data_IF_533997715465
#
_entry.id   IF_533997715465
#
_cell.length_a   1.000
_cell.length_b   1.000
_cell.length_c   1.000
_cell.angle_alpha   90.00
_cell.angle_beta   90.00
_cell.angle_gamma   90.00
#
_symmetry.space_group_name_H-M   'P 1'
#
loop_
_entity.id
_entity.type
_entity.pdbx_description
1 polymer ?
#
# COMPACT_ATOMS: atom_id res chain seq x y z
N UNK A 1 -7.83 19.33 27.24
CA UNK A 1 -9.35 19.15 26.73
C UNK A 1 -8.86 18.14 25.80
N UNK A 2 -9.33 17.03 25.99
CA UNK A 2 -8.99 15.40 25.26
C UNK A 2 -9.88 15.42 24.24
N UNK A 3 -9.80 15.85 22.71
CA UNK A 3 -10.66 15.04 21.89
C UNK A 3 -9.93 13.63 21.15
N UNK A 4 -10.60 12.49 22.09
CA UNK A 4 -10.52 11.23 21.84
C UNK A 4 -10.98 11.06 20.22
N UNK A 5 -10.01 10.42 19.53
CA UNK A 5 -11.39 10.49 17.63
C UNK A 5 -12.09 9.01 18.35
N UNK A 6 -13.11 8.99 18.36
CA UNK A 6 -14.15 7.94 17.59
C UNK A 6 -14.10 7.33 16.79
N UNK A 7 -13.48 5.50 17.38
CA UNK A 7 -13.89 4.51 16.43
C UNK A 7 -15.10 4.25 15.98
N UNK A 8 -14.89 4.61 14.51
CA UNK A 8 -15.86 4.30 13.50
C UNK A 8 -15.91 2.82 13.47
N UNK A 9 -16.56 1.97 13.54
CA UNK A 9 -16.87 0.64 13.45
C UNK A 9 -17.26 0.53 12.06
N UNK A 10 -15.91 0.21 11.19
CA UNK A 10 -16.83 -0.22 9.51
C UNK A 10 -15.82 -1.82 9.58
N UNK A 11 -15.76 -3.06 9.63
CA UNK A 11 -15.02 -4.18 9.34
C UNK A 11 -13.80 -4.24 8.82
N UNK A 12 -12.78 -3.09 8.38
CA UNK A 12 -11.69 -3.38 7.95
C UNK A 12 -10.99 -2.62 8.74
N UNK A 13 -9.64 -3.38 9.19
CA UNK A 13 -8.38 -2.84 9.76
C UNK A 13 -7.88 -1.60 9.19
N UNK A 14 -8.01 -0.34 9.70
CA UNK A 14 -7.98 1.29 9.47
C UNK A 14 -6.39 1.29 9.62
N UNK A 15 -5.82 1.06 8.75
CA UNK A 15 -4.25 1.38 9.31
C UNK A 15 -3.91 2.82 9.26
N UNK A 16 -3.09 3.17 10.08
CA UNK A 16 -3.07 5.18 10.14
C UNK A 16 -2.33 5.83 8.91
N UNK A 17 -2.59 6.35 8.28
CA UNK A 17 -2.38 7.24 7.31
C UNK A 17 -1.48 8.23 6.90
N UNK A 18 -0.20 7.92 6.84
CA UNK A 18 0.39 9.95 6.76
C UNK A 18 -0.38 10.99 6.31
N UNK A 19 -0.60 11.60 6.54
CA UNK A 19 -0.88 12.81 5.78
C UNK A 19 0.15 13.93 5.89
N UNK A 20 0.11 14.68 4.83
CA UNK A 20 1.46 15.77 4.13
C UNK A 20 2.49 15.03 3.09
N UNK A 21 3.41 15.92 3.15
CA UNK A 21 4.60 15.77 2.16
C UNK A 21 5.44 14.20 2.50
N UNK A 22 5.85 13.22 1.74
CA UNK A 22 6.33 12.10 1.34
C UNK A 22 7.23 11.85 0.09
N UNK A 23 8.27 11.28 0.35
CA UNK A 23 8.81 10.62 -0.97
C UNK A 23 7.89 8.77 -1.76
N UNK A 24 7.38 8.40 -1.77
CA UNK A 24 7.32 7.08 -2.86
C UNK A 24 8.79 7.01 -3.87
N UNK A 25 9.63 6.28 -2.97
CA UNK A 25 11.24 5.58 -3.22
C UNK A 25 10.84 5.11 -3.72
N UNK A 26 9.77 4.19 -4.54
CA UNK A 26 9.53 3.38 -6.11
C UNK A 26 9.75 4.29 -7.09
N UNK A 27 9.15 5.44 -6.89
CA UNK A 27 9.42 6.18 -8.23
C UNK A 27 10.51 7.38 -8.42
N UNK A 28 11.54 7.16 -6.86
CA UNK A 28 12.49 7.95 -6.66
C UNK A 28 12.33 9.25 -6.36
N UNK A 29 13.50 10.39 -5.90
CA UNK A 29 13.13 11.43 -5.34
C UNK A 29 12.33 12.62 -6.37
N UNK A 30 12.43 13.02 -7.12
CA UNK A 30 11.52 13.70 -8.07
C UNK A 30 9.87 13.35 -8.47
N UNK A 31 9.90 12.10 -8.92
CA UNK A 31 8.29 11.86 -9.42
C UNK A 31 7.66 10.50 -8.42
N UNK A 32 8.42 10.65 -7.20
CA UNK A 32 7.76 10.19 -6.36
C UNK A 32 7.39 11.08 -5.15
N UNK A 33 7.36 12.34 -5.43
CA UNK A 33 6.91 13.56 -4.46
C UNK A 33 5.80 13.76 -3.97
N UNK A 34 5.20 13.01 -3.18
CA UNK A 34 3.25 12.50 -2.90
C UNK A 34 3.23 13.41 -2.05
N UNK A 35 1.75 14.00 -2.37
CA UNK A 35 1.22 14.44 -0.96
C UNK A 35 -0.09 13.80 -1.00
N UNK A 36 -0.46 13.38 0.56
CA UNK A 36 -1.29 12.77 0.93
C UNK A 36 -2.05 13.53 1.59
N UNK A 37 -3.94 14.17 1.03
CA UNK A 37 -4.31 14.34 1.97
C UNK A 37 -5.51 13.77 2.11
N UNK A 38 -6.47 14.06 3.23
CA UNK A 38 -7.78 13.67 3.64
C UNK A 38 -8.75 13.80 2.14
N UNK A 39 -9.84 13.10 2.42
CA UNK A 39 -10.62 13.54 1.51
C UNK A 39 -11.30 14.41 1.00
N UNK A 40 -11.90 15.35 1.81
CA UNK A 40 -12.53 16.58 1.88
C UNK A 40 -11.87 17.65 1.34
N UNK A 41 -9.97 17.65 2.02
CA UNK A 41 -8.72 18.48 1.20
C UNK A 41 -8.46 17.86 -0.12
N UNK A 42 -8.46 17.27 -0.40
CA UNK A 42 -8.29 16.65 -2.14
C UNK A 42 -9.24 16.94 -2.49
N UNK A 43 -10.74 16.53 -2.56
CA UNK A 43 -11.75 17.19 -3.16
C UNK A 43 -11.67 18.49 -3.40
N UNK A 44 -11.03 19.16 -2.87
CA UNK A 44 -10.83 21.09 -2.67
C UNK A 44 -10.00 21.31 -3.76
N UNK A 45 -9.02 20.57 -3.20
CA UNK A 45 -7.81 20.61 -4.48
C UNK A 45 -7.86 20.55 -5.76
N UNK A 46 -8.71 19.54 -5.96
CA UNK A 46 -8.96 18.76 -7.63
C UNK A 46 -9.79 19.57 -8.44
N UNK A 47 -10.87 20.36 -7.43
CA UNK A 47 -11.80 21.53 -7.75
C UNK A 47 -11.01 23.02 -8.10
N UNK A 48 -10.31 23.53 -7.32
CA UNK A 48 -8.96 24.16 -7.54
C UNK A 48 -8.25 24.16 -8.63
N UNK A 49 -7.66 22.84 -8.85
CA UNK A 49 -7.12 22.64 -9.77
C UNK A 49 -8.14 22.54 -11.46
N UNK A 50 -9.11 22.11 -11.29
CA UNK A 50 -10.24 22.54 -12.57
C UNK A 50 -10.20 23.87 -12.61
N UNK A 51 -11.09 24.84 -11.98
CA UNK A 51 -10.84 26.04 -12.14
C UNK A 51 -9.26 27.08 -12.93
N UNK A 52 -8.23 26.41 -12.19
CA UNK A 52 -7.45 26.82 -12.61
C UNK A 52 -6.97 26.57 -13.86
N UNK A 53 -7.02 25.20 -14.26
CA UNK A 53 -6.90 24.88 -15.62
C UNK A 53 -8.22 25.21 -16.68
N UNK A 54 -8.92 25.94 -16.33
CA UNK A 54 -10.43 26.63 -16.93
C UNK A 54 -9.47 27.97 -17.06
N UNK A 55 -8.88 28.82 -16.03
CA UNK A 55 -8.27 30.08 -16.57
C UNK A 55 -7.53 30.09 -17.16
N UNK A 56 -6.13 28.95 -17.02
CA UNK A 56 -5.22 28.97 -18.40
C UNK A 56 -5.23 28.70 -19.78
N UNK A 57 -6.47 27.58 -19.85
CA UNK A 57 -7.30 27.80 -21.13
C UNK A 57 -7.80 29.10 -21.87
N UNK A 58 -8.33 29.77 -20.64
CA UNK A 58 -8.95 31.57 -21.82
C UNK A 58 -7.92 32.15 -21.73
N UNK A 59 -6.34 32.26 -21.33
CA UNK A 59 -5.67 32.81 -21.44
C UNK A 59 -4.37 32.06 -22.45
N UNK A 60 -4.38 30.86 -22.79
CA UNK A 60 -4.02 30.37 -23.90
C UNK A 60 -4.95 30.54 -24.86
N UNK A 61 -6.30 30.94 -24.97
CA UNK A 61 -7.27 31.00 -25.99
C UNK A 61 -6.68 32.95 -26.37
N UNK A 62 -6.42 33.62 -25.25
CA UNK A 62 -6.33 35.07 -26.07
C UNK A 62 -4.59 35.21 -26.69
N UNK A 63 -3.85 34.37 -25.78
CA UNK A 63 -2.31 34.40 -26.77
C UNK A 63 -2.39 34.12 -28.58
N UNK A 64 -3.29 32.89 -28.59
CA UNK A 64 -3.19 32.25 -30.22
C UNK A 64 -4.18 33.29 -30.92
N UNK A 65 -5.21 34.29 -29.79
CA UNK A 65 -5.82 35.27 -30.84
C UNK A 65 -5.02 36.41 -30.92
N UNK A 66 -3.88 36.59 -30.47
CA UNK A 66 -3.26 37.86 -30.88
C UNK A 66 -2.15 37.28 -31.72
N UNK A 67 -1.80 36.19 -31.40
CA UNK A 67 -0.89 35.50 -32.69
C UNK A 67 -1.49 35.62 -34.10
N UNK A 68 -2.50 34.68 -34.13
CA UNK A 68 -3.48 34.40 -35.25
C UNK A 68 -3.65 36.49 -35.93
N UNK A 69 -4.16 37.29 -34.89
CA UNK A 69 -4.47 38.71 -35.43
C UNK A 69 -2.99 39.03 -35.89
N UNK A 70 -1.77 39.02 -35.33
CA UNK A 70 -0.69 39.81 -35.93
C UNK A 70 -0.07 39.27 -37.30
N UNK A 71 -0.52 37.46 -37.34
CA UNK A 71 0.17 36.63 -38.39
C UNK A 71 -0.67 37.24 -39.60
N UNK A 72 -1.94 36.98 -39.46
CA UNK A 72 -3.05 37.33 -40.71
C UNK A 72 -3.13 39.05 -40.47
N UNK A 73 -2.85 39.59 -40.35
CA UNK A 73 -2.48 41.30 -40.33
C UNK A 73 -1.85 41.86 -41.49
N UNK A 74 -2.65 42.67 -42.42
CA UNK A 74 -2.21 43.27 -43.44
C UNK A 74 -2.23 44.50 -43.90
N UNK A 75 -1.70 45.45 -43.98
CA UNK A 75 -1.62 47.29 -44.12
C UNK A 75 -2.90 47.14 -46.11
N UNK A 76 -3.18 46.52 -46.84
CA UNK A 76 -3.59 46.00 -48.12
C UNK A 76 -4.96 46.11 -47.95
N UNK A 77 -5.68 46.68 -48.80
CA UNK A 77 -7.31 47.18 -48.50
C UNK A 77 -7.67 45.53 -48.28
N UNK A 78 -9.01 45.06 -48.08
CA UNK A 78 -9.12 43.88 -47.81
C UNK A 78 -11.15 44.07 -47.58
N UNK A 79 -11.87 43.09 -47.34
CA UNK A 79 -13.30 42.97 -47.46
C UNK A 79 -13.36 43.16 -46.14
N UNK A 80 -14.76 43.37 -46.03
CA UNK A 80 -15.49 43.45 -44.51
C UNK A 80 -15.33 42.45 -43.79
N UNK A 81 -15.57 41.27 -44.45
CA UNK A 81 -15.10 39.84 -43.55
C UNK A 81 -13.56 39.77 -42.72
N UNK A 82 -13.39 40.17 -43.57
CA UNK A 82 -11.75 40.21 -43.12
C UNK A 82 -11.75 41.16 -41.71
N UNK A 83 -12.06 42.71 -42.07
CA UNK A 83 -12.00 43.23 -40.82
C UNK A 83 -12.67 43.06 -39.75
N UNK A 84 -14.06 41.94 -39.74
CA UNK A 84 -14.63 41.08 -38.67
C UNK A 84 -13.95 40.72 -38.17
N UNK A 85 -13.33 39.46 -38.60
CA UNK A 85 -12.27 38.60 -38.31
C UNK A 85 -11.16 38.88 -37.31
N UNK A 86 -10.82 39.95 -37.70
CA UNK A 86 -9.89 40.58 -37.18
C UNK A 86 -10.25 41.37 -35.81
N UNK A 87 -11.59 42.29 -35.82
CA UNK A 87 -11.99 42.62 -34.95
C UNK A 87 -12.69 41.75 -33.61
N UNK A 88 -12.72 40.05 -33.88
CA UNK A 88 -12.91 39.06 -32.84
C UNK A 88 -11.92 38.96 -32.42
N UNK A 89 -10.43 38.44 -33.65
CA UNK A 89 -9.80 37.58 -32.90
C UNK A 89 -9.07 38.80 -31.98
N UNK A 90 -9.32 40.21 -31.87
CA UNK A 90 -8.90 41.50 -30.64
C UNK A 90 -9.88 41.58 -29.84
N UNK A 91 -11.06 40.65 -29.90
CA UNK A 91 -11.64 41.53 -28.96
C UNK A 91 -12.41 39.71 -28.04
N UNK A 92 -12.26 38.62 -28.78
CA UNK A 92 -12.77 37.62 -28.20
C UNK A 92 -11.71 37.39 -27.02
N UNK A 93 -12.59 37.33 -26.12
CA UNK A 93 -12.15 37.17 -24.47
C UNK A 93 -12.17 35.49 -23.67
N UNK A 94 -12.76 35.05 -24.84
CA UNK A 94 -12.64 33.86 -24.54
C UNK A 94 -13.09 32.93 -25.60
N UNK A 95 -12.46 31.24 -25.71
CA UNK A 95 -12.92 30.23 -26.78
C UNK A 95 -14.17 29.93 -27.22
N UNK A 96 -15.70 30.47 -25.97
CA UNK A 96 -16.97 29.96 -26.43
C UNK A 96 -17.09 31.46 -27.53
N UNK A 97 -17.02 32.54 -26.72
CA UNK A 97 -17.40 33.60 -27.49
C UNK A 97 -16.45 33.90 -28.66
N UNK A 98 -15.89 33.69 -29.31
CA UNK A 98 -14.79 33.38 -30.36
C UNK A 98 -15.74 32.79 -31.33
N UNK A 99 -16.05 31.46 -31.18
CA UNK A 99 -16.59 31.09 -31.79
C UNK A 99 -18.45 30.73 -31.98
N UNK A 100 -19.05 31.34 -31.40
CA UNK A 100 -20.13 32.33 -31.49
C UNK A 100 -19.77 33.03 -32.66
N UNK A 101 -19.11 34.31 -32.43
CA UNK A 101 -18.90 34.85 -33.15
C UNK A 101 -18.63 34.68 -34.66
N UNK A 102 -17.79 33.75 -34.65
CA UNK A 102 -16.81 33.40 -35.64
C UNK A 102 -18.28 32.39 -36.83
N UNK A 103 -19.22 31.71 -36.06
CA UNK A 103 -20.31 31.05 -36.90
C UNK A 103 -21.15 32.31 -36.87
N UNK A 104 -21.54 32.72 -36.43
CA UNK A 104 -22.40 33.94 -36.68
C UNK A 104 -21.93 34.85 -37.61
N UNK A 105 -20.96 35.42 -37.89
CA UNK A 105 -20.12 36.10 -39.21
C UNK A 105 -19.83 35.29 -40.50
N UNK A 106 -19.80 34.16 -40.29
CA UNK A 106 -19.56 32.95 -41.12
C UNK A 106 -20.88 32.71 -41.79
N UNK A 107 -22.26 32.95 -40.92
CA UNK A 107 -23.66 32.66 -41.57
C UNK A 107 -23.96 33.84 -42.18
N UNK A 108 -23.59 35.31 -41.50
CA UNK A 108 -24.49 36.49 -42.04
C UNK A 108 -23.64 36.46 -42.86
N UNK A 109 -22.31 36.40 -43.53
CA UNK A 109 -22.00 36.61 -44.99
C UNK A 109 -22.02 35.52 -45.99
N UNK A 110 -22.97 34.02 -45.46
CA UNK A 110 -23.32 33.17 -46.22
C UNK A 110 -23.41 33.52 -47.81
N UNK A 111 -24.35 34.75 -47.58
CA UNK A 111 -24.78 34.72 -49.47
C UNK A 111 -23.97 36.28 -49.82
N UNK A 112 -23.10 36.70 -49.04
CA UNK A 112 -22.67 38.27 -49.53
C UNK A 112 -21.56 37.70 -50.06
N UNK A 113 -20.79 37.10 -49.56
CA UNK A 113 -19.54 36.66 -50.62
C UNK A 113 -18.90 34.92 -50.48
N UNK A 114 -18.11 34.85 -51.78
CA UNK A 114 -17.48 33.81 -51.85
C UNK A 114 -17.19 32.78 -50.74
N UNK A 115 -16.83 31.91 -50.56
CA UNK A 115 -16.34 31.26 -49.54
C UNK A 115 -15.97 31.74 -48.31
N UNK A 116 -17.20 32.33 -47.73
CA UNK A 116 -17.40 32.69 -46.60
C UNK A 116 -17.10 32.13 -45.07
N UNK A 117 -18.00 30.54 -45.40
CA UNK A 117 -17.73 29.97 -44.24
C UNK A 117 -16.50 29.28 -44.20
N UNK A 118 -15.79 28.81 -45.32
CA UNK A 118 -14.25 28.18 -45.58
C UNK A 118 -13.49 29.32 -44.70
N UNK A 119 -13.93 30.61 -44.78
CA UNK A 119 -12.57 31.31 -44.62
C UNK A 119 -12.62 31.81 -43.40
N UNK A 120 -14.04 31.54 -42.23
CA UNK A 120 -14.17 31.49 -40.94
C UNK A 120 -13.99 30.12 -39.95
N UNK A 121 -14.38 29.36 -41.11
CA UNK A 121 -14.00 27.90 -40.30
C UNK A 121 -12.69 27.08 -39.83
N UNK A 122 -11.53 27.54 -40.46
CA UNK A 122 -10.51 27.07 -39.67
C UNK A 122 -10.64 28.02 -38.01
N UNK A 123 -10.65 28.99 -38.44
CA UNK A 123 -10.56 29.80 -36.43
C UNK A 123 -11.53 28.78 -35.70
N UNK A 124 -12.39 29.07 -36.52
CA UNK A 124 -14.00 28.01 -35.64
C UNK A 124 -13.22 26.86 -35.11
N UNK A 125 -13.22 26.14 -35.88
CA UNK A 125 -12.53 24.66 -35.75
C UNK A 125 -11.59 24.39 -34.33
N UNK A 126 -10.89 25.60 -34.55
CA UNK A 126 -9.65 26.15 -33.45
C UNK A 126 -9.80 26.89 -32.42
N UNK A 127 -11.25 27.12 -32.08
CA UNK A 127 -11.85 27.69 -30.93
C UNK A 127 -12.54 26.51 -30.13
N UNK A 128 -13.44 26.01 -31.26
CA UNK A 128 -13.97 24.10 -30.66
C UNK A 128 -12.77 23.46 -30.01
N UNK A 129 -11.80 23.15 -30.67
CA UNK A 129 -11.06 22.24 -30.22
C UNK A 129 -10.08 23.12 -28.95
N UNK A 130 -10.08 24.58 -28.32
CA UNK A 130 -9.50 24.83 -27.71
C UNK A 130 -10.81 24.60 -26.67
N UNK A 131 -11.91 24.76 -26.55
CA UNK A 131 -13.23 24.36 -25.58
C UNK A 131 -12.84 23.04 -25.40
N UNK A 132 -12.65 22.05 -25.98
CA UNK A 132 -13.08 20.77 -26.22
C UNK A 132 -11.89 20.05 -25.55
N UNK A 133 -10.32 20.50 -25.59
CA UNK A 133 -9.38 20.26 -25.24
C UNK A 133 -9.41 20.65 -23.77
N UNK A 134 -9.51 21.57 -23.16
CA UNK A 134 -9.52 22.70 -21.99
C UNK A 134 -10.71 21.88 -20.84
N UNK A 135 -11.91 21.79 -21.44
CA UNK A 135 -12.80 21.08 -20.67
C UNK A 135 -12.81 19.72 -20.46
N UNK A 136 -11.92 18.98 -21.36
CA UNK A 136 -11.96 17.15 -21.28
C UNK A 136 -10.59 17.32 -20.02
N UNK A 137 -9.30 18.61 -20.07
CA UNK A 137 -8.25 18.82 -19.37
C UNK A 137 -8.65 18.86 -17.65
N UNK A 138 -9.90 19.91 -17.85
CA UNK A 138 -10.43 20.43 -16.63
C UNK A 138 -11.52 19.06 -15.85
N UNK A 139 -12.13 18.49 -16.90
CA UNK A 139 -12.90 17.34 -15.97
C UNK A 139 -11.63 16.03 -15.60
N UNK A 140 -10.69 15.59 -16.39
CA UNK A 140 -9.87 14.44 -16.30
C UNK A 140 -8.68 15.28 -14.77
N UNK A 141 -8.88 16.57 -14.55
CA UNK A 141 -8.11 17.37 -13.54
C UNK A 141 -8.05 16.01 -12.06
N UNK A 142 -9.36 15.82 -12.11
CA UNK A 142 -9.08 14.02 -10.66
C UNK A 142 -8.32 13.56 -10.98
N UNK A 143 -7.91 13.01 -12.37
CA UNK A 143 -7.20 11.74 -12.64
C UNK A 143 -5.71 11.69 -11.90
N UNK A 144 -5.23 13.40 -11.41
CA UNK A 144 -3.92 13.30 -11.40
C UNK A 144 -3.92 12.54 -9.98
N UNK A 145 -4.97 12.83 -8.88
CA UNK A 145 -4.48 11.87 -7.93
C UNK A 145 -4.33 10.11 -8.21
N UNK A 146 -5.11 9.78 -9.35
CA UNK A 146 -4.90 8.29 -9.56
C UNK A 146 -3.72 8.41 -10.34
N UNK A 147 -2.90 8.77 -10.71
CA UNK A 147 -1.51 8.51 -11.71
C UNK A 147 -0.56 8.44 -10.68
N UNK A 148 -0.72 8.65 -9.44
CA UNK A 148 0.21 7.89 -8.49
C UNK A 148 -0.19 6.69 -7.96
N UNK A 149 -0.79 6.12 -7.60
CA UNK A 149 -1.69 4.99 -7.66
C UNK A 149 -2.47 4.81 -6.01
N UNK A 150 -3.08 3.87 -5.93
CA UNK A 150 -3.46 3.47 -4.25
C UNK A 150 -2.94 3.18 -3.30
N UNK A 151 -1.45 3.76 -3.47
CA UNK A 151 -0.31 3.64 -2.46
C UNK A 151 -0.14 4.87 -1.68
N UNK A 152 -0.66 4.67 -0.42
CA UNK A 152 -0.58 5.46 0.72
C UNK A 152 0.90 4.87 1.54
N UNK A 153 1.10 5.82 2.48
CA UNK A 153 2.19 5.92 3.91
C UNK A 153 1.74 6.02 4.68
N UNK A 154 2.10 4.20 5.05
CA UNK A 154 1.62 3.83 6.48
C UNK A 154 2.34 4.47 7.55
N UNK A 155 2.00 5.14 9.00
CA UNK A 155 2.88 5.92 10.00
C UNK A 155 2.12 5.67 10.59
N UNK A 156 2.42 4.83 11.67
CA UNK A 156 2.19 4.67 13.26
C UNK A 156 3.04 5.32 14.38
N UNK A 157 2.57 6.11 14.95
CA UNK A 157 3.58 6.80 16.00
C UNK A 157 4.22 5.12 17.14
N UNK A 158 3.08 4.49 17.24
CA UNK A 158 3.13 3.29 18.24
C UNK A 158 3.69 1.96 17.46
N UNK A 159 4.71 2.51 16.07
CA UNK A 159 5.17 1.23 15.38
C UNK A 159 6.62 0.68 15.53
N UNK A 160 6.61 -0.48 16.27
CA UNK A 160 7.76 -0.82 16.56
C UNK A 160 8.23 -2.40 17.27
N UNK A 161 8.82 -2.85 17.65
CA UNK A 161 9.24 -4.15 18.38
C UNK A 161 8.51 -4.34 20.20
N UNK A 162 7.67 -5.06 20.29
CA UNK A 162 7.10 -5.23 21.91
C UNK A 162 8.03 -6.23 22.52
N UNK A 163 8.21 -5.65 23.44
CA UNK A 163 9.40 -6.78 24.44
C UNK A 163 9.13 -6.94 25.64
N UNK A 164 8.68 -8.34 26.38
CA UNK A 164 8.20 -9.00 27.31
C UNK A 164 8.84 -8.05 28.83
N UNK A 165 10.50 -7.84 28.28
CA UNK A 165 11.40 -7.89 29.24
C UNK A 165 11.59 -5.88 29.78
N UNK A 166 10.74 -5.35 29.57
CA UNK A 166 11.16 -3.68 30.16
C UNK A 166 9.89 -3.58 31.10
N UNK A 167 9.97 -3.33 32.53
CA UNK A 167 9.52 -2.93 33.23
C UNK A 167 7.99 -3.96 33.65
N UNK A 168 8.78 -4.54 35.01
CA UNK A 168 8.05 -5.31 35.88
C UNK A 168 7.33 -6.93 34.93
N UNK A 169 7.83 -7.75 35.06
CA UNK A 169 7.91 -9.22 34.12
C UNK A 169 6.36 -9.47 34.69
N UNK A 170 6.06 -9.53 35.81
CA UNK A 170 4.83 -10.18 36.25
C UNK A 170 3.22 -9.95 35.79
N UNK A 171 2.95 -8.49 35.83
CA UNK A 171 2.14 -7.64 35.84
C UNK A 171 1.96 -7.71 34.11
N UNK A 172 3.14 -6.91 33.55
CA UNK A 172 3.24 -6.82 31.85
C UNK A 172 2.70 -7.74 31.00
N UNK A 173 3.76 -8.83 31.55
CA UNK A 173 3.44 -9.88 30.56
C UNK A 173 1.72 -10.53 30.65
N UNK A 174 1.44 -11.01 31.53
CA UNK A 174 0.12 -11.43 31.63
C UNK A 174 -1.07 -10.75 31.90
N UNK A 175 -0.86 -9.20 31.56
CA UNK A 175 -2.08 -8.70 31.59
C UNK A 175 -2.21 -7.52 29.93
N UNK A 176 -0.68 -7.39 29.17
CA UNK A 176 -0.74 -6.86 28.20
C UNK A 176 -0.78 -7.57 26.82
N UNK A 177 1.02 -7.79 27.12
CA UNK A 177 1.62 -8.77 26.08
C UNK A 177 1.28 -9.71 25.59
N UNK A 178 1.05 -11.14 26.83
CA UNK A 178 -0.20 -12.13 26.07
C UNK A 178 -1.27 -12.16 25.64
N UNK A 179 -2.28 -11.12 25.98
CA UNK A 179 -3.07 -10.79 25.02
C UNK A 179 -2.98 -10.10 24.06
N UNK A 180 -1.58 -9.29 24.10
CA UNK A 180 -1.90 -8.56 22.35
C UNK A 180 -1.00 -9.96 21.37
N UNK A 181 -0.09 -10.69 22.25
CA UNK A 181 0.17 -11.62 21.02
C UNK A 181 -0.86 -12.32 20.82
N UNK A 182 -1.71 -12.68 21.58
CA UNK A 182 -2.87 -13.96 21.23
C UNK A 182 -3.93 -13.28 20.04
N UNK A 183 -3.88 -11.89 20.21
CA UNK A 183 -4.69 -11.06 19.11
C UNK A 183 -3.84 -11.04 17.94
N UNK A 184 -3.01 -11.11 18.07
CA UNK A 184 -2.03 -11.24 16.79
C UNK A 184 -1.41 -12.20 15.98
N UNK A 185 -1.84 -13.46 17.01
CA UNK A 185 -1.82 -15.22 16.03
C UNK A 185 -3.53 -14.87 15.59
N UNK A 186 -4.24 -14.67 16.32
CA UNK A 186 -5.36 -14.94 15.71
C UNK A 186 -5.68 -14.18 14.29
N UNK A 187 -5.36 -12.76 14.29
CA UNK A 187 -5.31 -11.59 12.96
C UNK A 187 -4.21 -12.55 12.24
N UNK A 188 -3.49 -12.78 12.26
CA UNK A 188 -2.06 -13.42 11.73
C UNK A 188 -2.90 -15.07 10.74
N UNK A 189 -3.60 -15.91 11.49
CA UNK A 189 -4.44 -16.97 11.86
C UNK A 189 -5.77 -16.85 10.58
N UNK A 190 -6.32 -15.99 10.64
CA UNK A 190 -7.70 -15.19 10.18
C UNK A 190 -6.90 -14.99 8.52
N UNK A 191 -5.87 -13.83 8.22
CA UNK A 191 -5.03 -13.58 7.22
C UNK A 191 -4.43 -14.65 6.32
N UNK A 192 -4.08 -15.71 7.00
CA UNK A 192 -3.83 -17.27 6.08
C UNK A 192 -4.77 -17.69 5.67
N UNK A 193 -5.69 -18.03 6.63
CA UNK A 193 -6.90 -18.87 6.18
C UNK A 193 -7.73 -18.35 5.09
N UNK A 194 -7.72 -16.75 5.12
CA UNK A 194 -8.57 -16.09 3.91
C UNK A 194 -7.74 -16.32 3.01
N UNK A 195 -5.80 -15.62 2.63
CA UNK A 195 -5.61 -15.09 1.49
C UNK A 195 -4.82 -16.71 1.25
N UNK A 196 -4.94 -17.91 1.80
CA UNK A 196 -3.86 -19.00 1.28
C UNK A 196 -4.79 -20.31 0.94
N UNK A 197 -6.07 -20.13 1.63
CA UNK A 197 -6.54 -21.17 1.63
C UNK A 197 -7.53 -21.49 -0.21
N UNK A 198 -7.62 -22.34 -0.79
CA UNK A 198 -7.73 -22.78 -1.97
C UNK A 198 -9.46 -22.72 -2.39
N UNK A 199 -10.28 -22.34 -1.24
CA UNK A 199 -11.53 -22.25 -2.51
C UNK A 199 -12.06 -21.54 -0.97
N UNK A 200 -11.72 -20.11 -0.98
CA UNK A 200 -12.29 -18.77 -0.57
C UNK A 200 -12.86 -17.85 -1.92
N UNK A 201 -13.75 -17.66 -2.04
CA UNK A 201 -13.88 -17.30 -3.03
C UNK A 201 -13.90 -15.06 -2.40
N UNK A 202 -13.42 -14.76 -3.29
CA UNK A 202 -12.52 -13.64 -2.60
C UNK A 202 -13.25 -12.33 -1.89
N UNK A 203 -14.07 -12.08 -1.29
CA UNK A 203 -14.61 -10.84 -0.75
C UNK A 203 -13.82 -10.31 0.46
N UNK A 204 -12.52 -11.06 0.29
CA UNK A 204 -11.04 -10.34 1.91
C UNK A 204 -10.22 -9.92 0.71
N UNK A 205 -9.91 -8.39 1.37
CA UNK A 205 -8.76 -7.88 0.65
C UNK A 205 -7.19 -8.60 1.50
N UNK A 206 -6.92 -9.73 0.61
CA UNK A 206 -5.35 -9.96 0.59
C UNK A 206 -4.23 -9.10 0.54
N UNK A 207 -4.81 -7.61 -0.58
CA UNK A 207 -3.95 -6.85 -0.60
C UNK A 207 -3.19 -5.75 0.31
N UNK A 208 -3.43 -6.63 1.86
CA UNK A 208 -2.73 -5.93 3.09
C UNK A 208 -1.39 -5.91 3.09
N UNK A 209 -0.14 -6.67 2.17
CA UNK A 209 1.30 -6.51 2.27
C UNK A 209 0.99 -6.51 0.85
N UNK A 210 2.60 -5.55 0.52
CA UNK A 210 3.30 -5.74 -0.85
C UNK A 210 2.96 -6.71 -1.58
N UNK A 211 3.65 -7.94 -0.87
CA UNK A 211 3.37 -9.46 -2.06
C UNK A 211 2.82 -9.95 -0.85
N UNK A 212 1.93 -10.87 -1.35
CA UNK A 212 0.78 -11.44 -0.89
C UNK A 212 2.05 -12.93 -0.97
N UNK A 213 2.84 -13.52 -1.33
CA UNK A 213 3.99 -14.90 -1.00
C UNK A 213 5.25 -14.09 -1.33
N UNK A 214 5.96 -14.41 -0.22
CA UNK A 214 7.45 -13.75 -0.21
C UNK A 214 8.07 -14.99 -1.30
N UNK A 215 9.13 -14.85 -2.05
CA UNK A 215 9.62 -15.50 -2.98
C UNK A 215 10.86 -16.80 -2.08
N UNK A 216 10.71 -18.54 -2.17
CA UNK A 216 11.24 -18.96 -1.38
C UNK A 216 11.45 -19.95 -2.37
N UNK A 217 12.44 -20.82 -2.29
CA UNK A 217 13.45 -21.93 -2.32
C UNK A 217 12.40 -23.19 -1.87
N UNK A 218 11.93 -23.98 -2.14
CA UNK A 218 12.27 -25.59 -1.22
C UNK A 218 12.46 -26.49 -2.01
N UNK A 219 13.25 -26.77 -0.90
CA UNK A 219 14.26 -28.23 -0.85
C UNK A 219 13.53 -29.36 -0.51
N UNK A 220 12.53 -30.10 -0.84
CA UNK A 220 12.02 -31.15 -0.41
C UNK A 220 12.51 -32.39 0.18
N UNK A 221 14.19 -32.48 -0.45
CA UNK A 221 15.42 -33.89 -0.57
C UNK A 221 16.45 -33.09 0.12
N UNK A 222 16.36 -32.17 0.87
CA UNK A 222 17.36 -31.73 2.04
C UNK A 222 18.32 -33.47 3.20
N UNK A 223 19.57 -33.02 2.83
CA UNK A 223 19.98 -33.24 3.68
C UNK A 223 19.93 -33.40 5.40
N UNK A 224 20.35 -33.85 6.28
CA UNK A 224 19.93 -34.07 7.97
C UNK A 224 20.66 -32.52 8.16
N UNK A 225 20.47 -31.55 8.82
CA UNK A 225 21.06 -30.42 9.07
C UNK A 225 21.35 -30.79 10.56
N UNK A 226 21.63 -32.00 10.89
CA UNK A 226 22.29 -32.00 12.32
C UNK A 226 23.56 -33.10 12.27
N UNK A 227 24.27 -33.50 12.83
CA UNK A 227 25.67 -34.41 12.87
C UNK A 227 25.11 -35.35 13.46
N UNK A 228 25.81 -36.28 12.94
CA UNK A 228 25.70 -37.63 13.39
C UNK A 228 24.08 -38.36 12.87
N UNK A 229 23.43 -39.48 13.81
CA UNK A 229 22.41 -40.05 13.29
C UNK A 229 20.98 -39.56 14.04
N UNK A 230 20.93 -38.86 14.50
CA UNK A 230 19.92 -38.23 15.02
C UNK A 230 18.42 -37.80 14.02
N UNK A 231 18.56 -37.22 13.13
CA UNK A 231 17.51 -37.53 11.58
C UNK A 231 17.36 -38.89 11.81
N UNK A 232 15.44 -38.93 11.36
CA UNK A 232 14.95 -40.32 11.09
C UNK A 232 15.56 -40.48 9.76
N UNK A 233 15.44 -39.26 8.62
CA UNK A 233 16.17 -39.98 7.34
C UNK A 233 17.42 -39.02 6.54
N UNK A 234 18.19 -39.56 6.03
CA UNK A 234 19.13 -38.65 5.91
C UNK A 234 19.04 -37.75 4.76
N UNK A 235 18.28 -38.35 4.42
CA UNK A 235 17.39 -37.62 3.03
C UNK A 235 16.16 -37.26 2.92
N UNK A 236 15.36 -36.22 2.11
CA UNK A 236 14.03 -36.08 2.55
C UNK A 236 13.59 -35.68 3.21
N UNK A 237 14.63 -34.37 3.94
CA UNK A 237 14.55 -33.21 4.73
C UNK A 237 13.63 -32.26 3.83
N UNK A 238 13.61 -30.88 4.64
CA UNK A 238 12.88 -30.18 4.41
C UNK A 238 14.31 -28.77 4.42
N UNK A 239 14.67 -27.80 3.19
CA UNK A 239 15.33 -26.85 3.42
C UNK A 239 14.17 -25.43 2.43
N UNK A 240 14.64 -24.84 3.27
CA UNK A 240 13.49 -23.39 2.78
C UNK A 240 14.46 -22.32 2.59
N UNK A 241 15.07 -21.28 1.67
CA UNK A 241 15.94 -20.23 1.79
C UNK A 241 14.64 -19.10 0.55
N UNK A 242 14.64 -18.47 1.01
CA UNK A 242 14.05 -16.78 0.98
C UNK A 242 14.55 -15.92 -0.41
N UNK A 243 16.15 -16.61 -0.17
CA UNK A 243 17.16 -15.95 -1.16
C UNK A 243 17.41 -14.71 -0.45
N UNK A 244 17.54 -13.70 -0.89
CA UNK A 244 18.00 -12.08 -0.52
C UNK A 244 16.72 -11.00 -1.06
N UNK A 245 16.09 -10.89 -0.11
CA UNK A 245 14.32 -9.95 -0.08
C UNK A 245 15.21 -8.57 0.05
N UNK A 246 14.68 -7.70 -0.53
CA UNK A 246 14.83 -6.33 -0.57
C UNK A 246 13.81 -5.53 0.68
N UNK A 247 14.21 -4.78 1.49
CA UNK A 247 13.32 -4.43 2.84
C UNK A 247 12.53 -3.12 1.62
N UNK A 248 12.70 -2.86 0.34
CA UNK A 248 11.36 -1.96 0.31
C UNK A 248 10.23 -2.71 -1.13
N UNK A 249 11.22 -3.64 -1.74
CA UNK A 249 10.23 -4.40 -2.38
C UNK A 249 9.60 -5.55 -2.17
N UNK A 250 10.51 -6.06 -1.09
CA UNK A 250 9.34 -7.89 -0.56
C UNK A 250 8.99 -6.72 0.70
N UNK A 251 9.47 -6.06 1.51
CA UNK A 251 8.93 -5.72 2.81
C UNK A 251 7.49 -4.43 2.75
N UNK A 252 7.62 -3.70 1.92
CA UNK A 252 7.37 -2.36 1.84
C UNK A 252 8.06 -1.65 2.69
N UNK A 253 8.59 -1.42 3.12
CA UNK A 253 9.42 -0.43 3.95
C UNK A 253 9.93 0.83 2.43
N UNK A 254 9.00 1.77 3.25
CA UNK A 254 9.41 3.15 2.15
C UNK A 254 10.52 4.03 2.52
N UNK A 255 11.77 3.09 1.98
CA UNK A 255 13.05 4.20 2.15
C UNK A 255 13.98 4.45 1.11
N UNK A 256 14.95 5.14 1.20
CA UNK A 256 16.04 5.90 -0.20
C UNK A 256 16.89 4.39 -0.47
N UNK A 257 17.13 4.46 -1.61
CA UNK A 257 18.29 2.78 -1.72
C UNK A 257 19.40 2.81 -0.78
N UNK A 258 20.11 4.40 -0.09
CA UNK A 258 21.30 3.92 0.08
C UNK A 258 20.69 3.70 2.27
N UNK A 259 19.22 3.22 2.38
CA UNK A 259 19.01 3.21 3.52
C UNK A 259 18.24 1.61 3.41
N UNK A 260 18.26 0.79 2.60
CA UNK A 260 17.28 -0.55 2.35
C UNK A 260 18.55 -1.45 2.59
N UNK A 261 17.92 -2.42 3.32
CA UNK A 261 18.74 -3.75 3.73
C UNK A 261 17.89 -4.67 3.14
N UNK A 262 19.07 -5.90 2.77
CA UNK A 262 18.57 -6.96 2.46
C UNK A 262 18.47 -8.32 3.32
N UNK A 263 17.57 -8.91 3.37
CA UNK A 263 17.26 -10.29 4.53
C UNK A 263 17.34 -11.38 3.66
N UNK A 264 17.93 -12.33 4.59
CA UNK A 264 17.52 -13.67 3.86
C UNK A 264 17.34 -14.67 5.12
N UNK A 265 16.55 -15.57 4.95
CA UNK A 265 16.12 -16.63 6.19
C UNK A 265 16.40 -17.78 5.02
N UNK A 266 17.63 -18.59 5.55
CA UNK A 266 17.41 -20.08 5.64
C UNK A 266 17.00 -20.85 6.54
N UNK A 267 16.14 -21.78 6.50
CA UNK A 267 15.35 -22.33 7.51
C UNK A 267 15.67 -23.65 7.09
N UNK A 268 16.28 -25.12 7.56
CA UNK A 268 16.37 -26.49 7.43
C UNK A 268 15.61 -27.10 8.60
N UNK A 269 14.99 -28.36 8.09
CA UNK A 269 13.72 -29.03 9.42
C UNK A 269 14.21 -30.52 8.78
N UNK A 270 14.38 -31.36 10.07
CA UNK A 270 14.62 -32.61 9.64
C UNK A 270 13.32 -33.52 11.05
N UNK A 271 12.70 -34.36 10.63
CA UNK A 271 12.30 -35.17 11.57
C UNK A 271 13.62 -35.84 12.86
N UNK A 272 13.52 -35.86 13.45
CA UNK A 272 14.43 -36.53 14.69
C UNK A 272 13.63 -38.28 15.34
N UNK A 273 14.90 -38.63 15.70
CA UNK A 273 14.71 -40.24 16.33
C UNK A 273 14.19 -39.50 17.74
N UNK A 274 12.87 -40.24 18.38
CA UNK A 274 13.17 -39.82 19.63
C UNK A 274 12.93 -40.66 20.50
N UNK A 275 13.30 -42.23 20.01
CA UNK A 275 13.54 -43.46 20.67
C UNK A 275 15.11 -43.44 21.32
N UNK A 276 14.88 -43.73 22.55
CA UNK A 276 16.11 -43.67 23.63
C UNK A 276 16.50 -41.77 23.62
N UNK A 277 15.79 -41.31 23.16
CA UNK A 277 15.87 -39.27 23.45
C UNK A 277 14.94 -39.19 23.89
N UNK A 278 13.78 -39.86 24.68
CA UNK A 278 12.45 -39.30 25.32
C UNK A 278 12.50 -39.89 26.50
N UNK A 279 11.94 -39.39 27.46
CA UNK A 279 11.21 -40.10 28.39
C UNK A 279 10.24 -39.36 29.29
N UNK A 280 8.69 -40.05 29.76
CA UNK A 280 7.87 -39.50 30.60
C UNK A 280 8.40 -38.71 31.82
N UNK A 281 8.18 -37.76 32.56
CA UNK A 281 7.83 -37.30 33.22
C UNK A 281 6.29 -36.70 33.86
N UNK A 282 5.91 -36.81 34.93
CA UNK A 282 5.01 -36.95 36.17
C UNK A 282 5.16 -35.42 36.99
N UNK A 283 4.95 -34.17 36.51
CA UNK A 283 4.96 -33.03 37.16
C UNK A 283 4.63 -33.31 39.05
N UNK A 284 4.83 -32.62 40.07
CA UNK A 284 4.09 -32.34 41.65
C UNK A 284 2.96 -32.03 41.27
N UNK A 285 1.97 -31.79 40.02
CA UNK A 285 0.58 -30.86 39.62
C UNK A 285 0.41 -32.20 39.19
N UNK A 286 0.95 -33.70 39.16
CA UNK A 286 -0.19 -34.77 38.39
C UNK A 286 -0.24 -34.15 36.75
N UNK A 287 0.22 -33.73 36.49
CA UNK A 287 0.54 -33.72 34.56
C UNK A 287 1.71 -34.29 34.63
N UNK A 288 1.29 -35.05 33.26
CA UNK A 288 2.52 -35.73 32.25
C UNK A 288 2.57 -34.77 31.10
N UNK A 289 3.98 -34.92 30.94
CA UNK A 289 5.22 -34.34 30.67
C UNK A 289 6.20 -35.19 29.35
N UNK A 290 5.92 -35.53 28.46
CA UNK A 290 7.53 -35.95 27.44
C UNK A 290 8.29 -35.16 27.51
N UNK A 291 9.54 -35.49 28.01
CA UNK A 291 11.00 -34.78 28.07
C UNK A 291 11.74 -35.67 27.11
N UNK A 292 12.56 -34.47 26.31
CA UNK A 292 13.60 -34.89 24.91
C UNK A 292 15.00 -34.13 25.54
N UNK A 293 15.91 -35.19 25.13
CA UNK A 293 17.06 -35.15 25.14
C UNK A 293 18.29 -35.20 24.09
N UNK A 294 17.87 -34.31 23.51
CA UNK A 294 18.79 -33.53 22.09
C UNK A 294 19.95 -33.41 22.34
N UNK A 295 20.15 -32.42 23.75
CA UNK A 295 21.70 -31.82 24.12
C UNK A 295 21.09 -30.91 25.25
N UNK A 296 22.41 -30.07 25.93
CA UNK A 296 22.27 -29.29 26.94
C UNK A 296 21.36 -27.94 26.03
N UNK A 297 20.77 -27.40 26.94
CA UNK A 297 20.09 -25.99 26.52
C UNK A 297 21.31 -24.92 26.86
N UNK A 298 21.25 -23.80 26.02
CA UNK A 298 22.03 -22.84 26.39
C UNK A 298 21.79 -22.25 27.56
N UNK A 299 23.20 -21.83 28.69
CA UNK A 299 22.59 -21.26 29.72
C UNK A 299 22.13 -19.72 29.86
N UNK A 300 20.18 -19.89 30.27
CA UNK A 300 20.24 -18.75 30.68
C UNK A 300 20.77 -17.39 31.79
N UNK A 301 20.76 -16.46 31.39
CA UNK A 301 21.32 -16.00 32.75
C UNK A 301 20.55 -15.92 33.84
N UNK A 302 19.26 -16.40 34.27
CA UNK A 302 18.34 -16.41 35.41
C UNK A 302 17.64 -18.10 35.00
N UNK A 303 18.56 -19.27 34.16
CA UNK A 303 17.66 -20.43 33.90
C UNK A 303 18.00 -21.86 34.76
N UNK A 304 17.04 -22.08 34.76
CA UNK A 304 17.30 -23.42 35.90
C UNK A 304 18.06 -24.33 34.77
N UNK A 305 19.32 -25.26 35.20
CA UNK A 305 20.05 -26.32 34.90
C UNK A 305 19.39 -27.20 34.54
N UNK A 306 18.18 -27.20 33.52
CA UNK A 306 17.19 -28.38 33.28
C UNK A 306 17.68 -29.70 32.85
N UNK A 307 18.05 -30.56 32.99
CA UNK A 307 18.85 -31.96 32.17
C UNK A 307 17.86 -32.37 31.21
N UNK A 308 17.01 -31.56 30.64
CA UNK A 308 16.37 -31.93 29.24
C UNK A 308 16.24 -31.05 28.40
N UNK A 309 16.41 -31.10 27.08
CA UNK A 309 16.73 -29.94 25.83
C UNK A 309 15.11 -29.63 25.46
N UNK A 310 13.83 -30.05 25.89
CA UNK A 310 12.44 -29.81 25.70
C UNK A 310 11.71 -30.37 26.33
N UNK A 311 10.46 -30.25 26.60
CA UNK A 311 9.52 -30.60 27.40
C UNK A 311 7.92 -30.51 26.76
N UNK A 312 7.34 -31.27 26.71
CA UNK A 312 6.06 -31.31 26.10
C UNK A 312 4.68 -31.82 26.75
N UNK A 313 3.55 -31.14 27.21
CA UNK A 313 2.59 -31.84 27.72
C UNK A 313 1.51 -32.87 27.24
N UNK A 314 1.93 -34.13 27.63
CA UNK A 314 1.14 -35.05 26.86
C UNK A 314 -0.29 -34.46 26.35
N UNK A 315 -0.93 -34.16 27.22
CA UNK A 315 -2.52 -33.40 26.78
C UNK A 315 -3.00 -32.55 26.44
N UNK A 316 -1.75 -32.02 26.12
CA UNK A 316 -1.67 -30.19 26.11
C UNK A 316 -3.12 -29.96 24.47
N UNK A 317 -3.07 -30.77 23.51
CA UNK A 317 -3.89 -30.83 22.56
C UNK A 317 -5.48 -31.14 23.03
N UNK A 318 -5.51 -32.30 24.13
CA UNK A 318 -7.26 -32.42 24.59
C UNK A 318 -7.63 -31.40 25.47
N UNK A 319 -6.81 -30.74 26.27
CA UNK A 319 -6.48 -29.94 27.05
C UNK A 319 -7.02 -28.27 26.50
N UNK A 320 -6.21 -28.31 25.16
CA UNK A 320 -7.38 -27.11 24.15
C UNK A 320 -7.87 -27.38 23.43
N UNK A 321 -8.87 -28.35 23.34
CA UNK A 321 -9.99 -28.85 22.83
C UNK A 321 -10.89 -29.10 24.16
N UNK A 322 -11.28 -28.99 25.15
CA UNK A 322 -12.07 -29.03 26.00
C UNK A 322 -12.48 -27.74 26.49
N UNK A 323 -11.44 -27.14 26.43
CA UNK A 323 -11.46 -25.86 27.19
C UNK A 323 -11.81 -24.61 25.82
N UNK A 324 -12.04 -25.26 24.91
CA UNK A 324 -12.38 -24.83 23.39
C UNK A 324 -11.60 -23.25 22.97
N UNK A 325 -10.20 -23.44 23.44
CA UNK A 325 -9.05 -22.47 23.42
C UNK A 325 -10.08 -21.23 24.40
N UNK A 326 -10.99 -21.17 25.37
CA UNK A 326 -11.25 -20.34 26.14
C UNK A 326 -10.53 -20.49 27.27
N UNK A 327 -9.71 -21.69 27.83
CA UNK A 327 -9.00 -21.48 29.31
C UNK A 327 -8.50 -20.49 29.96
N UNK A 328 -7.93 -19.97 30.67
CA UNK A 328 -7.14 -18.89 31.28
C UNK A 328 -5.45 -19.70 31.08
N UNK A 329 -4.85 -18.51 30.54
CA UNK A 329 -3.26 -19.50 30.69
C UNK A 329 -2.45 -20.42 31.99
N UNK A 330 -2.17 -21.30 31.55
CA UNK A 330 -1.48 -21.94 33.16
C UNK A 330 -0.67 -20.53 33.78
N UNK A 331 -0.98 -20.96 34.83
CA UNK A 331 -0.80 -20.41 36.10
C UNK A 331 0.77 -20.34 36.47
N UNK A 332 1.86 -19.57 35.96
CA UNK A 332 3.07 -20.05 36.46
C UNK A 332 3.39 -19.67 37.63
N UNK A 333 2.26 -18.81 38.35
CA UNK A 333 2.89 -18.50 40.02
C UNK A 333 3.48 -19.75 41.21
N UNK A 334 4.77 -19.83 40.79
CA UNK A 334 5.21 -20.57 41.52
C UNK A 334 4.88 -19.62 43.00
N UNK A 335 4.54 -20.83 43.77
CA UNK A 335 4.38 -20.16 45.83
C UNK A 335 5.32 -20.41 46.20
#
# INVERSE_FOLDING_TARGET
MNGAPSAASDGSMAYPVHLGIWTNWSRGPVLGATLTVDQQTGGLLIAILAFFITWVGTSFWRICCFIFHQVHSTPKPRDGLYHQRQAILRNASTAESGLTSLLETGWAWRRNSGLSICRTLPLALFAALCIVAFAFASAFSSKVSTVIGNEVLLSDPNCGYTASTFNNPDTIAAHTFEPYLKQNAISYANYAQQCYCTNTSSIFRCNQFIKQNLPSKIHAEASCPFGGDICRTESGNLALDTGMLDSHQDFGLNAPPGQRFQYRRRVQCAPLKTEDYSSSYIAPSGRKYTRYYYGQRIPQPHGVNDNYTYEYLDNALAELLETNMTSAQADYTLR
#
